data_IF_067118845749
#
_entry.id   IF_067118845749
#
_cell.length_a   1.000
_cell.length_b   1.000
_cell.length_c   1.000
_cell.angle_alpha   90.00
_cell.angle_beta   90.00
_cell.angle_gamma   90.00
#
_symmetry.space_group_name_H-M   'P 1'
#
loop_
_entity.id
_entity.type
_entity.pdbx_description
1 polymer ?
#
# COMPACT_ATOMS: atom_id res chain seq x y z
N UNK A 1 -9.45 10.35 -31.20
CA UNK A 1 -9.82 10.78 -29.79
C UNK A 1 -9.84 12.59 -29.97
N UNK A 2 -10.61 13.09 -29.64
CA UNK A 2 -11.10 14.29 -29.54
C UNK A 2 -10.39 14.70 -28.55
N UNK A 3 -10.15 16.35 -28.83
CA UNK A 3 -9.27 17.18 -27.83
C UNK A 3 -10.20 17.66 -26.62
N UNK A 4 -10.25 17.58 -25.29
CA UNK A 4 -11.38 17.83 -24.68
C UNK A 4 -9.79 19.03 -23.15
N UNK A 5 -10.77 20.06 -23.37
CA UNK A 5 -9.87 21.30 -22.51
C UNK A 5 -9.93 20.94 -21.23
N UNK A 6 -8.77 21.41 -20.50
CA UNK A 6 -9.36 21.51 -19.18
C UNK A 6 -9.34 23.08 -18.76
N UNK A 7 -9.80 23.81 -19.76
CA UNK A 7 -9.94 24.97 -18.98
C UNK A 7 -8.50 26.05 -18.90
N UNK A 8 -7.79 25.49 -19.18
CA UNK A 8 -6.36 25.86 -20.04
C UNK A 8 -6.07 26.89 -20.74
N UNK A 9 -5.45 27.89 -21.02
CA UNK A 9 -5.00 28.64 -21.94
C UNK A 9 -3.70 29.07 -22.42
N UNK A 10 -3.60 28.20 -23.69
CA UNK A 10 -2.18 28.40 -24.06
C UNK A 10 -1.49 29.45 -24.50
N UNK A 11 -2.67 30.43 -25.02
CA UNK A 11 -2.25 31.91 -25.67
C UNK A 11 -1.93 32.64 -23.94
N UNK A 12 -2.58 31.78 -22.58
CA UNK A 12 -2.18 33.02 -21.95
C UNK A 12 -1.72 31.93 -20.36
N UNK A 13 -0.50 31.16 -20.49
CA UNK A 13 -0.10 30.19 -19.87
C UNK A 13 0.20 30.72 -18.37
N UNK A 14 -0.33 31.73 -17.89
CA UNK A 14 -0.29 32.15 -16.41
C UNK A 14 -1.68 32.67 -15.64
N UNK A 15 -2.72 32.62 -16.51
CA UNK A 15 -3.41 33.01 -16.51
C UNK A 15 -4.20 32.20 -15.85
N UNK A 16 -4.97 32.45 -14.44
CA UNK A 16 -5.51 31.25 -13.84
C UNK A 16 -4.70 29.85 -13.51
N UNK A 17 -3.12 30.14 -13.25
CA UNK A 17 -2.33 29.13 -12.61
C UNK A 17 -2.31 29.10 -11.68
N UNK A 18 -2.45 28.07 -10.63
CA UNK A 18 -2.10 27.98 -9.07
C UNK A 18 -0.75 26.76 -8.93
N UNK A 19 0.10 27.81 -8.05
CA UNK A 19 1.45 26.91 -7.75
C UNK A 19 1.95 26.94 -6.10
N UNK A 20 2.51 26.48 -5.88
CA UNK A 20 3.19 26.20 -4.60
C UNK A 20 2.29 26.00 -3.39
N UNK A 21 0.85 25.39 -3.32
CA UNK A 21 -0.28 24.72 -2.60
C UNK A 21 0.46 23.64 -1.76
N UNK A 22 1.53 23.35 -2.46
CA UNK A 22 2.06 21.63 -1.50
C UNK A 22 0.79 20.27 -1.42
N UNK A 23 1.00 19.44 -0.35
CA UNK A 23 0.01 18.40 -0.73
C UNK A 23 -1.00 18.85 0.13
N UNK A 24 -2.10 17.72 -0.12
CA UNK A 24 -3.15 17.68 1.16
C UNK A 24 -3.07 17.60 2.41
N UNK A 25 -3.16 17.88 3.60
CA UNK A 25 -3.12 17.69 4.90
C UNK A 25 -3.32 16.14 5.06
N UNK A 26 -2.51 15.21 5.67
CA UNK A 26 -3.09 14.08 5.94
C UNK A 26 -4.46 14.05 7.02
N UNK A 27 -4.82 15.08 7.74
CA UNK A 27 -5.61 14.34 8.79
C UNK A 27 -6.81 14.93 8.10
N UNK A 28 -6.82 15.21 6.99
CA UNK A 28 -8.22 15.15 6.09
C UNK A 28 -8.78 13.96 5.64
N UNK A 29 -7.81 13.18 5.69
CA UNK A 29 -8.00 11.13 5.57
C UNK A 29 -7.98 10.14 6.35
N UNK A 30 -7.93 11.05 7.74
CA UNK A 30 -7.81 10.12 8.66
C UNK A 30 -9.45 9.05 9.08
N UNK A 31 -9.41 8.02 9.13
CA UNK A 31 -10.33 6.89 9.76
C UNK A 31 -10.93 8.04 10.88
N UNK A 32 -12.01 7.63 11.70
CA UNK A 32 -12.36 8.73 12.81
C UNK A 32 -11.64 8.45 14.01
N UNK A 33 -11.61 6.88 14.09
CA UNK A 33 -11.05 6.02 15.28
C UNK A 33 -9.49 6.93 15.46
N UNK A 34 -8.80 6.39 13.83
CA UNK A 34 -7.32 7.35 13.98
C UNK A 34 -7.15 8.81 15.11
N UNK A 35 -8.32 9.52 13.99
CA UNK A 35 -8.29 10.79 13.99
C UNK A 35 -8.75 11.19 15.74
N UNK A 36 -9.11 10.71 16.25
CA UNK A 36 -9.84 10.66 17.74
C UNK A 36 -8.43 10.46 18.59
N UNK A 37 -8.05 9.56 18.47
CA UNK A 37 -6.91 8.34 19.67
C UNK A 37 -5.86 8.72 18.74
N UNK A 38 -5.20 9.86 17.61
CA UNK A 38 -3.88 10.11 17.63
C UNK A 38 -2.87 10.78 18.58
N UNK A 39 -1.48 10.05 19.11
CA UNK A 39 -0.77 9.94 19.53
C UNK A 39 -1.01 9.79 21.10
N UNK A 40 -2.26 8.89 21.15
CA UNK A 40 -2.59 7.99 22.66
C UNK A 40 -2.90 6.68 22.49
N UNK A 41 -1.70 6.28 21.65
CA UNK A 41 -1.62 4.82 21.64
C UNK A 41 -0.84 4.11 22.87
N UNK A 42 -1.63 3.37 23.52
CA UNK A 42 -1.07 2.43 24.36
C UNK A 42 0.06 1.27 24.08
N UNK A 43 -0.50 0.21 23.06
CA UNK A 43 0.27 -0.55 22.64
C UNK A 43 -0.33 -1.59 21.26
N UNK A 44 0.60 -1.96 20.51
CA UNK A 44 -0.03 -2.95 19.65
C UNK A 44 0.36 -4.71 19.71
N UNK A 45 -0.28 -5.87 18.79
CA UNK A 45 -0.21 -6.70 18.62
C UNK A 45 -0.71 -7.03 17.00
N UNK A 46 0.09 -8.35 16.93
CA UNK A 46 0.11 -8.62 16.17
C UNK A 46 -0.81 -10.00 15.63
N UNK A 47 -2.19 -10.32 15.25
CA UNK A 47 -3.39 -11.29 15.82
C UNK A 47 -2.63 -12.44 15.12
N UNK A 48 -2.50 -12.31 13.81
CA UNK A 48 -2.05 -13.09 12.53
C UNK A 48 -1.20 -12.62 11.48
N UNK A 49 0.05 -13.35 10.65
CA UNK A 49 0.45 -12.62 9.31
C UNK A 49 -0.66 -11.42 8.87
N UNK A 50 -0.19 -10.51 8.86
CA UNK A 50 -0.89 -9.44 8.18
C UNK A 50 -2.16 -8.73 8.86
N UNK A 51 -2.51 -9.12 9.74
CA UNK A 51 -3.06 -8.57 10.86
C UNK A 51 -2.37 -7.98 12.27
N UNK A 52 -2.96 -6.44 12.51
CA UNK A 52 -2.55 -5.93 13.79
C UNK A 52 -3.32 -5.21 14.46
N UNK A 53 -3.68 -5.46 15.56
CA UNK A 53 -4.24 -4.23 16.54
C UNK A 53 -3.85 -3.05 17.00
N UNK A 54 -3.87 -1.86 17.62
CA UNK A 54 -3.30 -1.27 18.25
C UNK A 54 -4.71 -0.85 18.51
N UNK A 55 -4.21 -0.29 20.35
CA UNK A 55 -5.24 -0.52 21.75
C UNK A 55 -4.51 1.01 21.77
N UNK A 56 -6.03 2.15 22.39
CA UNK A 56 -5.60 3.55 22.56
C UNK A 56 -5.70 3.45 23.95
N UNK A 57 -5.32 4.26 24.68
CA UNK A 57 -5.27 4.88 26.20
C UNK A 57 -7.24 5.21 27.05
N UNK A 58 -7.91 5.09 25.81
CA UNK A 58 -9.28 4.95 26.02
C UNK A 58 -9.77 3.64 25.95
N UNK A 59 -9.26 3.04 24.99
CA UNK A 59 -10.02 1.36 24.84
C UNK A 59 -10.26 0.96 23.80
N UNK A 60 -10.20 2.26 22.88
CA UNK A 60 -10.90 2.15 21.55
C UNK A 60 -9.74 1.37 20.48
N UNK A 61 -10.04 0.96 19.83
CA UNK A 61 -9.19 -0.53 18.89
C UNK A 61 -9.29 -0.09 18.29
N UNK A 62 -8.08 -0.13 16.78
CA UNK A 62 -8.23 -0.17 15.31
C UNK A 62 -7.02 -1.42 15.15
N UNK A 63 -8.25 -2.28 14.06
CA UNK A 63 -7.81 -3.50 13.40
C UNK A 63 -7.31 -2.89 11.73
N UNK A 64 -5.91 -3.41 11.62
CA UNK A 64 -5.56 -2.98 10.39
C UNK A 64 -5.06 -4.78 9.58
N UNK A 65 -5.48 -4.59 8.43
CA UNK A 65 -5.01 -5.91 7.27
C UNK A 65 -4.26 -5.28 6.29
N UNK A 66 -3.14 -5.59 6.78
CA UNK A 66 -1.97 -4.96 5.50
C UNK A 66 -1.97 -6.24 4.42
N UNK A 67 -1.99 -5.70 3.57
CA UNK A 67 -2.02 -6.72 1.49
C UNK A 67 -0.86 -6.26 1.32
N UNK A 68 -0.40 -7.26 -0.02
CA UNK A 68 0.74 -6.95 -0.69
C UNK A 68 0.08 -5.93 -2.38
N UNK A 69 1.04 -5.48 -2.51
CA UNK A 69 0.85 -4.39 -3.74
C UNK A 69 1.77 -4.00 -4.91
N UNK A 70 1.70 -4.32 -5.89
CA UNK A 70 2.60 -4.33 -6.95
C UNK A 70 3.43 -3.19 -7.07
N UNK A 71 3.16 -2.27 -6.55
CA UNK A 71 3.25 -0.52 -6.78
C UNK A 71 3.13 -0.05 -7.98
N UNK A 72 3.38 -0.94 -8.60
CA UNK A 72 3.01 -0.76 -10.35
C UNK A 72 1.77 -1.00 -10.32
N UNK A 73 0.40 -0.27 -10.68
CA UNK A 73 -0.73 -0.64 -10.74
C UNK A 73 -1.31 -0.08 -11.74
N UNK A 74 -2.61 -0.39 -12.39
CA UNK A 74 -3.79 0.45 -13.01
C UNK A 74 -4.36 1.12 -11.93
N UNK A 75 -5.18 2.48 -12.71
CA UNK A 75 -6.46 2.79 -12.33
C UNK A 75 -7.61 1.77 -11.97
N UNK A 76 -7.37 0.62 -12.39
CA UNK A 76 -8.67 0.17 -12.20
C UNK A 76 -8.51 -0.80 -10.82
N UNK A 77 -7.42 -1.09 -10.90
CA UNK A 77 -7.07 -1.69 -9.43
C UNK A 77 -7.37 -0.86 -8.72
N UNK A 78 -6.48 0.75 -8.55
CA UNK A 78 -7.03 1.46 -7.52
C UNK A 78 -8.31 1.74 -7.11
N UNK A 79 -9.41 1.64 -7.86
CA UNK A 79 -10.96 1.94 -8.06
C UNK A 79 -11.50 0.90 -6.94
N UNK A 80 -10.69 -0.57 -7.36
CA UNK A 80 -10.80 -2.23 -6.64
C UNK A 80 -10.30 -1.79 -5.13
N UNK A 81 -9.26 -1.08 -5.15
CA UNK A 81 -8.89 -0.50 -3.53
C UNK A 81 -9.89 -0.08 -2.79
N UNK A 82 -10.38 1.25 -3.55
CA UNK A 82 -11.57 2.02 -2.84
C UNK A 82 -12.85 1.55 -3.00
N UNK A 83 -13.45 0.25 -3.85
CA UNK A 83 -14.46 -0.04 -3.45
C UNK A 83 -14.19 -1.16 -2.00
N UNK A 84 -13.42 -1.64 -1.87
CA UNK A 84 -13.27 -2.53 -0.86
C UNK A 84 -12.88 -1.30 0.66
N UNK A 85 -12.57 -0.60 0.74
CA UNK A 85 -12.42 1.11 1.32
C UNK A 85 -13.84 1.02 1.54
N UNK A 86 -14.64 1.62 0.82
CA UNK A 86 -15.83 1.98 0.77
C UNK A 86 -16.82 1.11 1.50
N UNK A 87 -16.80 -0.41 0.99
CA UNK A 87 -17.30 -1.39 1.65
C UNK A 87 -16.87 -1.57 2.99
N UNK A 88 -16.22 -1.31 3.56
CA UNK A 88 -14.99 -2.04 4.90
C UNK A 88 -14.71 -1.15 5.92
N UNK A 89 -14.49 -0.29 5.34
CA UNK A 89 -13.39 0.87 5.95
C UNK A 89 -14.06 2.41 5.76
N UNK A 90 -15.37 2.62 5.25
CA UNK A 90 -15.97 3.92 5.07
C UNK A 90 -15.35 4.77 4.31
N UNK A 91 -14.45 4.03 3.62
CA UNK A 91 -13.70 4.95 2.47
C UNK A 91 -12.43 5.59 2.51
N UNK A 92 -11.57 5.11 3.99
CA UNK A 92 -10.49 5.14 3.98
C UNK A 92 -9.69 3.78 4.17
N UNK A 93 -8.54 4.15 3.66
CA UNK A 93 -7.04 2.82 2.57
C UNK A 93 -6.16 4.02 3.04
N UNK A 94 -4.86 3.50 3.67
CA UNK A 94 -3.52 3.54 3.34
C UNK A 94 -2.23 2.68 2.61
N UNK A 95 -1.55 3.69 2.16
CA UNK A 95 -0.26 2.69 1.81
C UNK A 95 0.88 3.05 2.81
N UNK A 96 1.53 1.80 2.83
CA UNK A 96 2.80 2.25 4.00
C UNK A 96 4.56 2.30 2.86
N UNK A 97 5.09 2.80 3.72
CA UNK A 97 6.43 2.55 3.37
C UNK A 97 7.05 2.15 2.06
N UNK A 98 6.61 0.53 2.01
CA UNK A 98 7.24 -0.26 1.08
C UNK A 98 6.11 -1.14 0.01
N UNK A 99 4.80 0.07 0.26
CA UNK A 99 3.77 -0.22 -1.40
C UNK A 99 2.92 -1.17 -0.68
N UNK A 100 2.76 -1.55 0.05
CA UNK A 100 1.80 -2.61 0.94
C UNK A 100 0.60 -1.50 1.08
N UNK A 101 -1.26 -2.33 0.75
CA UNK A 101 -2.36 -1.48 1.12
C UNK A 101 -2.62 -1.96 2.38
N UNK A 102 -3.04 -0.95 3.31
CA UNK A 102 -3.84 -1.30 5.09
C UNK A 102 -5.44 -0.51 4.66
N UNK A 103 -5.78 -1.21 5.23
CA UNK A 103 -7.10 -1.50 5.25
C UNK A 103 -6.93 -1.71 6.82
N UNK A 104 -8.15 -0.21 7.37
CA UNK A 104 -8.35 -0.15 8.84
C UNK A 104 -9.79 -0.34 9.07
N UNK A 105 -10.29 -1.08 9.70
CA UNK A 105 -11.58 -1.13 11.06
C UNK A 105 -11.62 -0.99 12.41
N UNK A 106 -12.72 -0.61 12.61
CA UNK A 106 -12.52 -0.15 14.38
C UNK A 106 -13.54 -1.23 15.30
N UNK A 107 -13.66 -2.18 15.06
CA UNK A 107 -14.29 -3.46 15.46
C UNK A 107 -14.14 -4.86 14.52
N UNK A 108 -13.66 -5.30 15.98
CA UNK A 108 -12.77 -7.33 15.28
C UNK A 108 -13.85 -7.80 14.63
N UNK A 109 -15.11 -7.85 14.92
CA UNK A 109 -16.21 -8.42 13.97
C UNK A 109 -16.25 -8.09 12.22
N UNK A 110 -15.80 -6.89 11.87
CA UNK A 110 -15.02 -6.49 10.65
C UNK A 110 -13.89 -6.87 10.27
N UNK A 111 -13.04 -7.82 11.18
CA UNK A 111 -11.88 -7.93 10.35
C UNK A 111 -11.92 -9.31 9.63
N UNK A 112 -12.81 -10.42 9.97
CA UNK A 112 -13.10 -11.60 9.23
C UNK A 112 -13.82 -11.75 7.85
N UNK A 113 -14.83 -10.53 7.67
CA UNK A 113 -15.63 -10.41 6.51
C UNK A 113 -14.44 -9.58 5.38
N UNK A 114 -13.52 -8.69 6.40
CA UNK A 114 -12.70 -7.92 5.46
C UNK A 114 -11.61 -8.65 4.55
N UNK A 115 -11.07 -10.11 5.51
CA UNK A 115 -10.07 -10.81 5.04
C UNK A 115 -10.24 -11.94 4.12
N UNK A 116 -12.14 -12.09 4.03
CA UNK A 116 -12.15 -13.35 3.32
C UNK A 116 -12.28 -12.66 1.63
N UNK A 117 -13.19 -11.23 2.01
CA UNK A 117 -12.99 -10.07 0.43
C UNK A 117 -11.93 -10.34 -0.18
N UNK A 118 -10.54 -9.47 0.79
CA UNK A 118 -9.64 -9.81 0.29
C UNK A 118 -9.04 -11.15 -0.60
N UNK A 119 -9.26 -12.06 0.31
CA UNK A 119 -8.66 -13.92 -0.11
C UNK A 119 -9.12 -13.89 -1.33
N UNK A 120 -10.14 -13.55 -1.78
CA UNK A 120 -11.13 -13.96 -2.77
C UNK A 120 -10.83 -13.38 -3.65
N UNK A 121 -10.11 -12.43 -3.91
CA UNK A 121 -9.59 -11.59 -5.36
C UNK A 121 -8.42 -11.92 -5.67
N UNK A 122 -8.74 -12.08 -7.02
CA UNK A 122 -7.60 -12.71 -8.15
C UNK A 122 -7.30 -12.24 -9.08
N UNK A 123 -6.49 -12.20 -9.62
CA UNK A 123 -6.59 -11.60 -11.41
C UNK A 123 -6.78 -13.50 -12.20
N UNK A 124 -7.46 -13.23 -13.25
CA UNK A 124 -7.44 -13.82 -14.51
C UNK A 124 -5.99 -15.16 -14.36
N UNK A 125 -5.67 -14.04 -14.38
CA UNK A 125 -4.05 -15.35 -14.25
C UNK A 125 -3.47 -16.04 -13.17
N UNK A 126 -4.85 -16.21 -12.01
CA UNK A 126 -4.89 -16.78 -10.82
C UNK A 126 -3.81 -16.04 -9.79
N UNK A 127 -2.95 -15.20 -9.60
CA UNK A 127 -2.02 -14.43 -8.94
C UNK A 127 -3.56 -13.18 -7.88
N UNK A 128 -3.15 -13.52 -6.67
CA UNK A 128 -3.87 -12.91 -5.96
C UNK A 128 -3.74 -11.10 -6.04
N UNK A 129 -4.71 -9.87 -6.18
CA UNK A 129 -4.62 -9.37 -6.29
C UNK A 129 -4.43 -8.11 -4.66
N UNK A 130 -4.78 -9.45 -3.63
CA UNK A 130 -4.73 -8.53 -2.16
C UNK A 130 -3.95 -9.24 -1.05
N UNK A 131 -2.83 -10.09 -1.57
CA UNK A 131 -2.18 -11.08 -0.43
C UNK A 131 -2.39 -10.37 0.63
N UNK A 132 -2.60 -10.96 1.65
CA UNK A 132 -2.55 -10.51 3.11
C UNK A 132 -1.44 -10.76 3.76
N UNK A 133 -0.66 -10.21 4.41
CA UNK A 133 0.89 -10.75 5.00
C UNK A 133 1.60 -9.45 5.51
N UNK A 134 2.77 -9.26 5.06
CA UNK A 134 3.81 -8.79 5.81
C UNK A 134 4.02 -7.79 7.18
N UNK A 135 3.44 -8.49 7.90
CA UNK A 135 3.73 -8.36 9.12
C UNK A 135 4.68 -9.01 10.21
N UNK A 136 5.37 -8.40 11.21
CA UNK A 136 6.18 -9.27 11.90
C UNK A 136 7.53 -10.04 11.62
N UNK A 137 8.13 -11.41 11.90
CA UNK A 137 9.61 -11.34 10.75
C UNK A 137 9.38 -12.61 9.94
N UNK A 138 8.76 -11.40 9.21
CA UNK A 138 8.65 -12.78 7.52
C UNK A 138 9.78 -11.16 6.84
N UNK A 139 9.01 -11.53 4.77
CA UNK A 139 9.69 -10.72 4.19
C UNK A 139 8.43 -9.88 3.47
N UNK A 140 8.92 -8.49 3.81
CA UNK A 140 7.40 -7.54 3.52
C UNK A 140 7.53 -6.58 2.51
N UNK A 141 7.08 -7.31 0.89
CA UNK A 141 7.23 -6.58 -0.09
C UNK A 141 9.09 -6.22 -0.57
N UNK A 142 9.26 -5.85 -1.32
CA UNK A 142 10.37 -4.98 -2.32
C UNK A 142 10.22 -4.06 -2.70
N UNK A 143 11.13 -2.74 -2.00
CA UNK A 143 11.65 -1.58 -2.68
C UNK A 143 12.10 -1.40 -3.87
N UNK A 144 11.67 -0.73 -5.08
CA UNK A 144 11.94 -1.17 -6.14
C UNK A 144 11.73 0.25 -7.16
N UNK A 145 12.58 -0.12 -8.46
CA UNK A 145 12.76 1.19 -8.95
C UNK A 145 12.21 1.22 -10.39
N UNK A 146 12.54 1.99 -11.64
CA UNK A 146 11.81 1.82 -12.39
C UNK A 146 12.11 0.68 -13.41
N UNK A 147 13.31 0.69 -13.97
CA UNK A 147 13.75 -0.78 -14.71
C UNK A 147 12.86 -0.22 -16.18
N UNK A 148 13.15 -0.88 -17.17
CA UNK A 148 12.69 -1.37 -17.99
C UNK A 148 11.57 -0.29 -18.75
N UNK A 149 10.81 -0.16 -17.82
CA UNK A 149 9.31 0.46 -17.23
C UNK A 149 9.67 1.66 -17.55
N UNK A 150 10.20 2.32 -17.53
CA UNK A 150 10.60 4.48 -17.79
C UNK A 150 11.70 4.71 -17.71
N UNK A 151 12.64 4.25 -17.33
CA UNK A 151 13.90 4.73 -17.05
C UNK A 151 14.44 4.41 -17.95
N UNK A 152 15.83 5.48 -18.59
CA UNK A 152 16.40 5.60 -20.00
C UNK A 152 18.07 5.31 -19.36
N UNK A 153 18.58 5.08 -18.09
CA UNK A 153 19.59 4.47 -17.54
C UNK A 153 19.35 2.70 -16.92
N UNK A 154 18.96 2.40 -17.00
CA UNK A 154 18.63 0.77 -16.47
C UNK A 154 19.38 -0.32 -17.23
N UNK A 155 20.35 -0.98 -16.04
CA UNK A 155 21.48 -2.11 -16.78
C UNK A 155 20.48 -3.53 -16.12
N UNK A 156 19.42 -3.14 -15.39
CA UNK A 156 18.43 -4.67 -15.10
C UNK A 156 16.81 -3.78 -15.32
N UNK A 157 15.68 -4.43 -15.54
CA UNK A 157 14.91 -4.70 -14.81
C UNK A 157 14.41 -4.27 -13.33
N UNK A 158 12.89 -3.89 -13.10
CA UNK A 158 12.31 -4.14 -11.63
C UNK A 158 11.32 -4.68 -11.31
N UNK A 159 10.51 -4.59 -11.75
CA UNK A 159 9.40 -5.11 -11.98
C UNK A 159 9.33 -6.66 -12.14
N UNK A 160 9.85 -7.27 -13.07
CA UNK A 160 10.12 -8.49 -13.48
C UNK A 160 10.97 -9.05 -12.55
N UNK A 161 11.99 -8.84 -12.30
CA UNK A 161 12.77 -9.68 -11.03
C UNK A 161 12.24 -9.16 -9.50
N UNK A 162 11.37 -8.46 -9.63
CA UNK A 162 10.43 -8.52 -7.99
C UNK A 162 9.49 -9.47 -7.81
N UNK A 163 8.40 -9.38 -8.88
CA UNK A 163 7.56 -10.39 -9.30
C UNK A 163 8.33 -11.80 -9.20
N UNK A 164 9.25 -12.13 -9.34
CA UNK A 164 9.79 -13.11 -9.16
C UNK A 164 10.42 -13.97 -8.19
N UNK A 165 11.13 -12.92 -7.51
CA UNK A 165 10.99 -13.21 -6.31
C UNK A 165 10.36 -12.87 -5.30
N UNK A 166 9.18 -11.88 -5.75
CA UNK A 166 8.18 -12.17 -4.38
C UNK A 166 7.26 -13.23 -4.49
N UNK A 167 7.34 -14.50 -5.73
CA UNK A 167 6.44 -15.18 -6.08
C UNK A 167 7.46 -16.92 -5.26
N UNK A 168 8.82 -16.88 -5.07
CA UNK A 168 9.61 -17.88 -4.37
C UNK A 168 9.68 -18.06 -2.68
N UNK A 169 9.54 -16.00 -2.66
CA UNK A 169 9.56 -16.10 -0.77
C UNK A 169 8.15 -15.90 -0.73
N UNK A 170 7.18 -15.85 -1.53
CA UNK A 170 5.51 -15.66 -0.99
C UNK A 170 5.09 -16.59 0.21
N UNK A 171 5.62 -17.66 0.58
CA UNK A 171 5.42 -18.03 1.99
C UNK A 171 6.10 -17.68 3.04
N UNK A 172 7.26 -16.62 3.17
CA UNK A 172 7.68 -15.48 3.83
C UNK A 172 7.22 -14.50 4.44
N UNK A 173 6.36 -14.06 3.15
CA UNK A 173 5.46 -13.02 3.32
C UNK A 173 3.92 -12.78 3.80
N UNK A 174 3.43 -14.38 3.75
CA UNK A 174 2.54 -14.74 4.91
C UNK A 174 2.57 -15.35 5.82
N UNK A 175 4.15 -15.33 6.63
CA UNK A 175 4.40 -16.08 7.84
C UNK A 175 5.46 -15.16 8.75
N UNK A 176 5.55 -15.61 10.26
CA UNK A 176 6.40 -15.11 10.91
C UNK A 176 7.62 -15.99 11.35
N UNK A 177 8.15 -16.69 10.23
CA UNK A 177 8.89 -17.63 10.09
C UNK A 177 10.56 -17.59 10.27
N UNK A 178 10.59 -16.22 9.94
CA UNK A 178 12.15 -15.32 9.72
C UNK A 178 12.59 -15.16 11.27
N UNK A 179 13.91 -15.33 11.86
CA UNK A 179 14.45 -14.85 12.80
C UNK A 179 14.14 -12.91 13.17
N UNK A 180 14.35 -12.31 12.18
CA UNK A 180 14.31 -11.04 12.35
C UNK A 180 13.10 -10.49 10.94
N UNK A 181 12.66 -9.63 10.74
CA UNK A 181 12.10 -8.85 9.69
C UNK A 181 13.18 -9.02 8.52
N UNK A 182 13.03 -9.32 7.29
CA UNK A 182 13.93 -9.04 6.09
C UNK A 182 14.08 -8.28 5.15
N UNK A 183 14.57 -7.30 4.98
CA UNK A 183 14.29 -6.46 4.12
C UNK A 183 14.96 -6.60 2.90
N UNK A 184 14.28 -6.92 1.61
CA UNK A 184 15.21 -7.03 0.22
C UNK A 184 14.78 -5.28 -0.81
N UNK A 185 15.62 -4.93 -0.94
CA UNK A 185 15.60 -3.88 -2.11
C UNK A 185 15.90 -4.00 -3.59
N UNK A 186 15.69 -3.47 -4.20
CA UNK A 186 16.29 -3.78 -5.89
C UNK A 186 16.16 -1.97 -6.59
N UNK A 187 17.46 -2.08 -7.18
CA UNK A 187 17.24 -0.79 -8.02
C UNK A 187 17.88 -1.30 -9.43
N UNK A 188 17.77 -0.47 -10.27
CA UNK A 188 18.04 -1.17 -11.75
C UNK A 188 19.27 -0.56 -12.06
N UNK A 189 20.04 0.28 -11.28
CA UNK A 189 21.31 0.97 -11.63
C UNK A 189 22.31 1.22 -10.14
N UNK A 190 23.55 1.22 -10.63
CA UNK A 190 23.93 2.23 -9.53
C UNK A 190 23.95 3.35 -8.80
N UNK A 191 23.02 4.37 -9.53
CA UNK A 191 22.02 5.65 -8.75
C UNK A 191 21.27 5.17 -7.69
N UNK A 192 21.29 3.67 -7.65
CA UNK A 192 20.79 3.22 -6.12
C UNK A 192 19.42 3.76 -5.62
N UNK A 193 18.24 3.96 -6.43
CA UNK A 193 17.53 5.14 -5.67
C UNK A 193 17.15 3.78 -4.97
N UNK A 194 16.09 4.77 -4.29
CA UNK A 194 15.46 3.96 -3.16
C UNK A 194 16.72 3.61 -1.90
N UNK A 195 16.62 1.67 -1.86
CA UNK A 195 17.18 1.80 0.23
C UNK A 195 17.90 0.16 -0.75
N UNK A 196 18.34 -0.03 -1.85
CA UNK A 196 19.67 -0.56 -2.14
C UNK A 196 20.39 -0.73 -1.23
N UNK A 197 21.12 0.50 -0.76
CA UNK A 197 22.18 0.05 0.20
C UNK A 197 21.79 0.42 1.92
#
# INVERSE_FOLDING_TARGET
MAFVSSGYNPEKPMENRITDIGPRKYDEFYPPVIAKNKGKWLYHEYLQPGVLVHVAESGDEVYTVRCGGARLMSTGLIREICEIADKHCGGHVRWTTRNNVEFMVDDKSKVQPLIDDLSGRKFAGGSFKFPIGGTGAGVSNIVHTQGWIHCHTPATDASGPVKAVMDEVFADFQNHRMPAHVRVSLACCLNMHRAAH
#
